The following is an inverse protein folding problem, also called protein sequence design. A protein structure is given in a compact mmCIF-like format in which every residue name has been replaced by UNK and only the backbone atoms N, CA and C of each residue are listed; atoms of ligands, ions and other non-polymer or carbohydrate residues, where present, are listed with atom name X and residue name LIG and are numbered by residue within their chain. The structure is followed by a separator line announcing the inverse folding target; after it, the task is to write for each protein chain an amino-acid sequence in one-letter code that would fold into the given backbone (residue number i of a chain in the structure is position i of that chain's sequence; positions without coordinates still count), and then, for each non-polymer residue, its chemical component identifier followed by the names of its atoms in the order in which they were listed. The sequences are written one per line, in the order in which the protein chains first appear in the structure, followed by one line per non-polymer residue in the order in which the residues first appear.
data_IF_883667225300
#
_entry.id   IF_883667225300
#
_cell.length_a   1.000
_cell.length_b   1.000
_cell.length_c   1.000
_cell.angle_alpha   90.00
_cell.angle_beta   90.00
_cell.angle_gamma   90.00
#
_symmetry.space_group_name_H-M   'P 1'
#
loop_
_entity.id
_entity.type
_entity.pdbx_description
1 polymer ?
#
# COMPACT_ATOMS: atom_id res chain seq x y z
N UNK A 1 26.51 -14.52 -27.26
CA UNK A 1 25.64 -14.39 -26.17
C UNK A 1 24.85 -15.29 -25.82
N UNK A 2 25.81 -16.29 -24.79
CA UNK A 2 25.31 -17.69 -24.49
C UNK A 2 25.46 -17.82 -22.89
N UNK A 3 25.95 -16.53 -22.00
CA UNK A 3 26.27 -17.06 -20.70
C UNK A 3 25.14 -17.37 -19.54
N UNK A 4 23.59 -16.52 -20.00
CA UNK A 4 22.34 -16.56 -19.19
C UNK A 4 22.18 -18.23 -19.06
N UNK A 5 22.41 -18.71 -20.25
CA UNK A 5 21.56 -19.99 -20.09
C UNK A 5 22.52 -21.38 -19.40
N UNK A 6 24.10 -20.87 -19.00
CA UNK A 6 24.40 -22.06 -18.34
C UNK A 6 25.07 -21.76 -16.64
N UNK A 7 24.22 -20.07 -16.21
CA UNK A 7 24.26 -19.49 -15.26
C UNK A 7 22.55 -19.86 -14.55
N UNK A 8 21.67 -20.42 -15.74
CA UNK A 8 20.50 -20.59 -15.04
C UNK A 8 20.32 -21.93 -14.60
N UNK A 9 21.86 -22.63 -15.19
CA UNK A 9 21.22 -24.49 -15.19
C UNK A 9 22.39 -24.05 -14.35
N UNK A 10 23.39 -23.74 -13.63
CA UNK A 10 23.81 -23.70 -12.56
C UNK A 10 22.55 -23.44 -11.50
N UNK A 11 22.10 -22.88 -11.34
CA UNK A 11 21.73 -21.71 -10.04
C UNK A 11 20.15 -22.15 -10.41
N UNK A 12 19.63 -23.37 -10.61
CA UNK A 12 18.43 -23.86 -11.57
C UNK A 12 17.06 -23.85 -9.97
N UNK A 13 18.01 -24.01 -8.60
CA UNK A 13 16.85 -24.02 -7.19
C UNK A 13 16.77 -22.18 -6.86
N UNK A 14 17.83 -21.32 -7.25
CA UNK A 14 17.51 -20.17 -6.96
C UNK A 14 16.65 -19.48 -7.42
N UNK A 15 16.37 -20.06 -9.09
CA UNK A 15 15.55 -19.31 -10.15
C UNK A 15 14.35 -20.08 -9.17
N UNK A 16 13.99 -21.36 -9.57
CA UNK A 16 12.72 -21.74 -8.84
C UNK A 16 11.94 -21.19 -7.89
N UNK A 17 13.00 -21.04 -6.76
CA UNK A 17 12.71 -20.06 -5.48
C UNK A 17 12.68 -19.07 -5.62
N UNK A 18 12.84 -17.94 -6.85
CA UNK A 18 12.66 -16.61 -6.80
C UNK A 18 10.93 -16.66 -7.84
N UNK A 19 11.01 -18.01 -8.54
CA UNK A 19 9.63 -17.66 -9.49
C UNK A 19 8.41 -18.24 -8.31
N UNK A 20 8.81 -18.70 -7.80
CA UNK A 20 7.90 -19.40 -6.51
C UNK A 20 7.38 -18.05 -6.01
N UNK A 21 8.70 -17.78 -4.77
CA UNK A 21 8.51 -16.55 -4.16
C UNK A 21 7.77 -15.30 -5.09
N UNK A 22 7.72 -15.18 -6.22
CA UNK A 22 7.15 -14.05 -6.80
C UNK A 22 5.90 -14.64 -7.06
N UNK A 23 5.51 -15.51 -7.56
CA UNK A 23 3.83 -16.45 -7.52
C UNK A 23 3.27 -16.25 -6.29
N UNK A 24 4.06 -16.48 -4.65
CA UNK A 24 3.15 -16.04 -4.11
C UNK A 24 2.89 -14.57 -3.30
N UNK A 25 4.25 -14.09 -3.60
CA UNK A 25 4.12 -12.87 -3.33
C UNK A 25 2.70 -11.73 -4.05
N UNK A 26 2.61 -12.14 -5.37
CA UNK A 26 1.45 -11.58 -6.17
C UNK A 26 0.03 -12.29 -5.22
N UNK A 27 0.15 -13.60 -5.40
CA UNK A 27 -0.96 -14.42 -5.00
C UNK A 27 -1.38 -13.47 -3.36
N UNK A 28 -0.21 -13.18 -2.34
CA UNK A 28 -0.75 -12.62 -1.88
C UNK A 28 -1.18 -10.91 -1.52
N UNK A 29 -0.70 -10.85 -2.34
CA UNK A 29 -0.83 -8.87 -2.68
C UNK A 29 -2.39 -8.58 -3.58
N UNK A 30 -2.98 -9.85 -3.87
CA UNK A 30 -4.31 -10.35 -4.71
C UNK A 30 -4.97 -10.71 -3.78
N UNK A 31 -5.24 -11.33 -2.49
CA UNK A 31 -6.10 -11.77 -1.84
C UNK A 31 -6.44 -10.58 -0.65
N UNK A 32 -5.24 -10.15 -0.25
CA UNK A 32 -5.22 -9.09 0.91
C UNK A 32 -4.81 -8.11 0.44
N UNK A 33 -3.58 -7.45 0.27
CA UNK A 33 -2.63 -6.26 0.14
C UNK A 33 -3.61 -4.94 0.19
N UNK A 34 -4.14 -5.28 -0.98
CA UNK A 34 -4.68 -3.73 -1.65
C UNK A 34 -6.38 -3.85 -0.57
N UNK A 35 -6.58 -4.78 -0.36
CA UNK A 35 -8.00 -4.56 0.47
C UNK A 35 -7.65 -4.37 1.69
N UNK A 36 -6.80 -4.52 2.36
CA UNK A 36 -6.00 -4.07 3.49
C UNK A 36 -5.57 -2.90 4.02
N UNK A 37 -5.32 -2.24 2.76
CA UNK A 37 -3.86 -1.00 2.55
C UNK A 37 -5.52 -0.18 2.59
N UNK A 38 -6.23 -0.35 1.93
CA UNK A 38 -7.09 0.47 1.40
C UNK A 38 -8.55 0.40 2.88
N UNK A 39 -8.75 -0.53 3.84
CA UNK A 39 -9.28 -0.66 5.23
C UNK A 39 -8.64 0.01 6.07
N UNK A 40 -7.41 -0.42 5.93
CA UNK A 40 -6.02 0.92 6.67
C UNK A 40 -6.40 2.64 6.67
N UNK A 41 -6.65 2.47 5.49
CA UNK A 41 -6.58 3.89 4.79
C UNK A 41 -7.87 5.09 5.23
N UNK A 42 -8.88 3.93 4.85
CA UNK A 42 -10.49 4.85 5.07
C UNK A 42 -10.85 4.11 6.95
N UNK A 43 -10.08 3.38 7.45
CA UNK A 43 -10.44 3.51 9.09
C UNK A 43 -9.45 4.68 9.64
N UNK A 44 -8.60 5.15 9.07
CA UNK A 44 -7.73 6.37 9.73
C UNK A 44 -8.06 8.00 8.93
N UNK A 45 -8.76 7.62 7.91
CA UNK A 45 -9.53 8.66 7.49
C UNK A 45 -10.31 9.28 8.33
N UNK A 46 -11.28 7.85 8.91
CA UNK A 46 -12.38 8.36 9.45
C UNK A 46 -12.39 8.81 10.95
N UNK A 47 -11.36 7.75 11.44
CA UNK A 47 -10.81 7.84 12.66
C UNK A 47 -10.44 9.71 12.63
N UNK A 48 -9.75 10.16 11.96
CA UNK A 48 -9.16 11.69 12.02
C UNK A 48 -9.95 12.52 11.14
N UNK A 49 -11.37 12.02 10.82
CA UNK A 49 -12.49 12.65 10.74
C UNK A 49 -13.40 13.16 12.04
N UNK A 50 -13.49 11.64 12.99
CA UNK A 50 -14.15 11.70 13.92
C UNK A 50 -13.23 12.27 15.21
N UNK A 51 -11.90 12.25 15.31
CA UNK A 51 -11.22 12.70 16.05
C UNK A 51 -11.03 14.42 16.16
N UNK A 52 -11.38 14.75 14.51
CA UNK A 52 -11.55 16.59 14.47
C UNK A 52 -13.09 16.84 14.25
N UNK A 53 -14.02 16.10 14.41
CA UNK A 53 -15.10 16.52 14.59
C UNK A 53 -15.52 16.22 16.20
N UNK A 54 -14.62 15.55 17.06
CA UNK A 54 -14.81 15.37 18.87
C UNK A 54 -14.53 16.55 19.25
N UNK A 55 -13.02 17.03 18.75
CA UNK A 55 -12.40 18.06 19.28
C UNK A 55 -12.98 19.49 19.07
N UNK A 56 -13.29 19.61 18.21
CA UNK A 56 -13.69 21.19 17.29
C UNK A 56 -15.31 21.34 16.84
N UNK A 57 -16.23 20.35 16.77
CA UNK A 57 -17.29 19.81 16.05
C UNK A 57 -17.18 20.15 14.74
N UNK A 58 -18.58 20.41 13.91
CA UNK A 58 -18.21 20.81 12.64
C UNK A 58 -17.68 22.08 11.98
N UNK A 59 -17.18 23.00 12.73
CA UNK A 59 -16.21 23.99 12.15
C UNK A 59 -14.61 23.04 12.39
N UNK A 60 -14.24 22.36 13.20
CA UNK A 60 -12.83 22.24 13.19
C UNK A 60 -12.51 20.98 11.78
N UNK A 61 -13.91 20.10 11.42
CA UNK A 61 -13.26 19.44 10.11
C UNK A 61 -13.47 20.42 9.02
N UNK A 62 -14.35 21.74 8.95
CA UNK A 62 -14.42 22.51 8.05
C UNK A 62 -12.84 23.60 7.53
N UNK A 63 -12.15 23.99 8.78
CA UNK A 63 -10.89 24.50 9.09
C UNK A 63 -9.71 23.87 8.62
N UNK A 64 -9.77 22.54 8.79
CA UNK A 64 -8.99 21.35 8.61
C UNK A 64 -8.97 21.42 7.09
N UNK A 65 -9.94 21.22 6.24
CA UNK A 65 -9.80 20.91 5.25
C UNK A 65 -9.62 22.69 4.10
N UNK A 66 -10.09 23.68 4.97
CA UNK A 66 -9.77 24.70 4.11
C UNK A 66 -8.02 24.49 4.03
N UNK A 67 -7.58 24.44 5.66
CA UNK A 67 -5.74 24.31 5.53
C UNK A 67 -5.24 23.46 4.66
N UNK A 68 -6.10 22.19 4.33
CA UNK A 68 -5.14 20.96 3.34
C UNK A 68 -5.49 21.41 1.71
N UNK A 69 -6.28 22.16 1.56
CA UNK A 69 -7.19 22.80 0.66
C UNK A 69 -6.21 24.17 -0.27
N UNK A 70 -6.00 24.91 0.62
CA UNK A 70 -5.55 26.12 0.63
C UNK A 70 -4.17 26.35 0.69
N UNK A 71 -3.46 25.55 0.65
CA UNK A 71 -1.80 25.27 0.77
C UNK A 71 -1.27 25.18 -0.76
N UNK A 72 -1.74 25.38 -1.92
CA UNK A 72 -1.62 25.79 -2.99
C UNK A 72 -2.20 26.65 -3.98
N UNK A 73 -2.01 27.76 -3.10
CA UNK A 73 -2.34 28.95 -4.62
C UNK A 73 -1.80 29.88 -4.53
#
# INVERSE_FOLDING_TARGET
MSAFLEFIKKHKFTVLLVLVGLILSILFFTIGFWRTLLLILILALCFLIGYLLDQSGPEGIRNFFNKLFTKDS
#
